data_IF_667248353122
#
_entry.id   IF_667248353122
#
_cell.length_a   1.000
_cell.length_b   1.000
_cell.length_c   1.000
_cell.angle_alpha   90.00
_cell.angle_beta   90.00
_cell.angle_gamma   90.00
#
_symmetry.space_group_name_H-M   'P 1'
#
loop_
_entity.id
_entity.type
_entity.pdbx_description
1 polymer ?
#
# COMPACT_ATOMS: atom_id res chain seq x y z
N UNK A 1 -0.93 0.36 -25.77
CA UNK A 1 -0.81 0.32 -24.19
C UNK A 1 0.13 0.15 -23.73
N UNK A 2 0.77 0.38 -22.94
CA UNK A 2 2.02 -0.34 -22.03
C UNK A 2 1.41 0.09 -20.81
N UNK A 3 0.92 -1.31 -20.07
CA UNK A 3 0.61 -1.53 -18.40
C UNK A 3 1.56 -1.43 -17.81
N UNK A 4 1.29 -0.87 -16.67
CA UNK A 4 2.48 -1.22 -15.65
C UNK A 4 2.25 -2.59 -15.23
N UNK A 5 3.58 -2.89 -14.92
CA UNK A 5 3.89 -4.41 -14.05
C UNK A 5 3.19 -4.18 -12.63
N UNK A 6 2.47 -5.39 -12.53
CA UNK A 6 1.90 -5.81 -11.15
C UNK A 6 2.73 -5.43 -10.03
N UNK A 7 3.80 -6.24 -10.10
CA UNK A 7 4.27 -5.19 -8.43
C UNK A 7 4.80 -3.69 -8.59
N UNK A 8 4.83 -3.19 -10.04
CA UNK A 8 4.82 -1.54 -9.64
C UNK A 8 3.66 -0.93 -9.24
N UNK A 9 2.71 -1.81 -9.85
CA UNK A 9 1.37 -1.73 -9.25
C UNK A 9 0.63 -1.56 -7.56
N UNK A 10 1.50 -2.94 -7.09
CA UNK A 10 1.77 -3.23 -5.59
C UNK A 10 2.31 -1.91 -4.89
N UNK A 11 3.29 -1.69 -5.14
CA UNK A 11 4.49 -0.86 -4.85
C UNK A 11 3.84 0.38 -4.45
N UNK A 12 3.46 0.91 -5.51
CA UNK A 12 2.75 2.76 -5.69
C UNK A 12 1.42 2.56 -4.93
N UNK A 13 0.65 1.50 -4.84
CA UNK A 13 -0.46 1.50 -4.34
C UNK A 13 0.40 1.62 -2.39
N UNK A 14 1.12 0.60 -1.85
CA UNK A 14 1.50 0.39 -0.68
C UNK A 14 2.26 2.27 -0.11
N UNK A 15 3.21 2.70 -1.48
CA UNK A 15 3.72 3.93 -1.46
C UNK A 15 2.58 5.43 -0.64
N UNK A 16 1.25 5.15 -1.24
CA UNK A 16 0.69 5.92 -1.06
C UNK A 16 -0.16 6.17 -0.11
N UNK A 17 -0.32 4.81 0.33
CA UNK A 17 -1.21 4.34 1.77
C UNK A 17 0.13 5.09 3.25
N UNK A 18 0.96 4.32 2.46
CA UNK A 18 2.00 4.68 3.28
C UNK A 18 2.51 6.33 3.86
N UNK A 19 2.24 7.05 2.54
CA UNK A 19 2.33 8.74 3.19
C UNK A 19 1.50 8.75 3.36
N UNK A 20 -0.36 8.75 3.43
CA UNK A 20 -1.06 9.37 3.75
C UNK A 20 -0.84 8.73 5.32
N UNK A 21 -0.61 7.19 5.63
CA UNK A 21 0.12 6.91 6.74
C UNK A 21 0.45 7.85 7.79
N UNK A 22 2.00 7.82 7.76
CA UNK A 22 3.05 8.73 8.00
C UNK A 22 2.88 10.14 8.07
N UNK A 23 1.68 10.97 7.18
CA UNK A 23 1.20 12.02 7.63
C UNK A 23 -0.01 12.39 7.96
N UNK A 24 -0.39 11.24 8.88
CA UNK A 24 -1.80 10.96 9.50
C UNK A 24 -2.01 12.26 10.52
N UNK A 25 -1.16 13.37 10.95
CA UNK A 25 -1.16 14.67 11.39
C UNK A 25 -2.16 15.43 10.63
N UNK A 26 -1.66 15.14 9.46
CA UNK A 26 -2.25 16.10 8.35
C UNK A 26 -4.19 15.93 8.30
N UNK A 27 -4.69 16.35 8.02
CA UNK A 27 -6.54 16.08 7.08
C UNK A 27 -6.55 15.94 6.32
N UNK A 28 -5.36 16.72 5.28
CA UNK A 28 -5.71 16.22 3.72
C UNK A 28 -5.48 14.60 3.55
N UNK A 29 -3.82 14.30 4.17
CA UNK A 29 -3.24 12.85 4.46
C UNK A 29 -4.34 11.92 4.76
N UNK A 30 -5.39 12.05 5.91
CA UNK A 30 -6.55 11.14 6.33
C UNK A 30 -7.41 11.14 5.11
N UNK A 31 -8.04 12.59 4.50
CA UNK A 31 -8.80 12.02 3.49
C UNK A 31 -8.45 11.60 2.11
N UNK A 32 -7.37 11.51 2.08
CA UNK A 32 -6.60 10.85 0.69
C UNK A 32 -6.60 9.61 1.53
N UNK A 33 -6.49 8.79 2.58
CA UNK A 33 -6.36 7.99 2.86
C UNK A 33 -7.64 6.91 2.65
N UNK A 34 -8.98 7.97 3.06
CA UNK A 34 -10.13 7.26 2.90
C UNK A 34 -10.32 6.96 1.77
N UNK A 35 -10.50 8.00 0.66
CA UNK A 35 -10.52 7.71 -0.60
C UNK A 35 -9.32 6.33 -0.85
N UNK A 36 -8.33 6.40 -0.87
CA UNK A 36 -7.23 5.28 -0.83
C UNK A 36 -7.89 3.67 -0.11
N UNK A 37 -8.72 3.58 0.54
CA UNK A 37 -8.91 2.85 1.26
C UNK A 37 -9.36 1.12 0.46
N UNK A 38 -9.60 1.57 -1.23
CA UNK A 38 -9.86 0.52 -1.94
C UNK A 38 -8.50 -0.35 -1.96
N UNK A 39 -7.16 0.41 -1.81
CA UNK A 39 -6.46 -0.37 -2.17
C UNK A 39 -5.99 -1.26 -1.23
N UNK A 40 -6.35 -1.40 0.30
CA UNK A 40 -5.89 -2.30 0.89
C UNK A 40 -6.27 -3.92 0.27
N UNK A 41 -7.69 -3.82 -0.61
CA UNK A 41 -8.34 -4.86 -0.81
C UNK A 41 -7.42 -5.17 -2.21
N UNK A 42 -7.25 -3.92 -3.14
CA UNK A 42 -6.23 -4.29 -4.45
C UNK A 42 -4.81 -5.05 -4.12
N UNK A 43 -3.96 -4.40 -3.04
CA UNK A 43 -3.02 -5.08 -2.16
C UNK A 43 -3.11 -6.88 -1.72
N UNK A 44 -4.30 -6.80 -1.14
CA UNK A 44 -4.40 -8.15 -0.59
C UNK A 44 -4.65 -9.14 -1.75
N UNK A 45 -5.27 -8.58 -3.05
CA UNK A 45 -5.14 -9.47 -4.19
C UNK A 45 -3.86 -9.27 -5.15
N UNK A 46 -3.34 -8.71 -4.90
CA UNK A 46 -2.00 -8.55 -5.68
C UNK A 46 -1.33 -9.06 -4.48
N UNK A 47 -0.76 -9.19 -3.58
CA UNK A 47 -0.22 -10.64 -2.84
C UNK A 47 -0.79 -11.63 -2.72
N UNK A 48 -1.88 -12.07 -3.32
CA UNK A 48 -2.28 -13.47 -3.43
C UNK A 48 -2.32 -14.12 -4.49
N UNK A 49 -1.57 -13.25 -5.66
CA UNK A 49 -1.08 -13.91 -7.17
C UNK A 49 0.31 -14.64 -7.13
N UNK A 50 0.35 -15.83 -7.45
CA UNK A 50 1.75 -16.08 -7.34
C UNK A 50 2.65 -15.49 -8.66
N UNK A 51 2.12 -14.49 -9.28
CA UNK A 51 3.03 -14.37 -10.51
C UNK A 51 3.15 -13.18 -9.77
N UNK A 52 2.56 -12.58 -8.91
CA UNK A 52 3.44 -11.41 -8.11
C UNK A 52 4.40 -11.22 -7.29
N UNK A 53 3.82 -12.74 -6.48
CA UNK A 53 4.80 -12.79 -6.03
C UNK A 53 6.26 -13.52 -6.24
N UNK A 54 6.19 -14.15 -7.57
CA UNK A 54 7.35 -14.43 -8.12
C UNK A 54 8.21 -13.69 -8.54
N UNK A 55 7.67 -12.62 -9.24
CA UNK A 55 8.34 -11.11 -9.81
C UNK A 55 8.69 -10.65 -8.32
N UNK A 56 8.48 -10.46 -7.22
CA UNK A 56 8.66 -9.31 -6.23
C UNK A 56 10.17 -10.62 -5.50
N UNK A 57 10.16 -11.59 -5.60
CA UNK A 57 11.30 -13.12 -4.84
C UNK A 57 12.46 -12.90 -6.41
N UNK A 58 11.96 -12.49 -7.70
CA UNK A 58 12.95 -12.76 -8.88
C UNK A 58 13.97 -10.92 -8.96
N UNK A 59 13.11 -10.17 -8.34
CA UNK A 59 13.42 -8.86 -8.05
C UNK A 59 14.40 -8.58 -7.15
N UNK A 60 13.82 -9.04 -5.95
CA UNK A 60 14.79 -9.02 -4.41
C UNK A 60 14.49 -7.54 -3.81
N UNK A 61 15.06 -7.86 -2.60
CA UNK A 61 15.03 -6.85 -1.73
C UNK A 61 15.18 -5.21 -2.05
N UNK A 62 16.90 -5.54 -3.14
CA UNK A 62 17.47 -4.18 -3.51
C UNK A 62 16.50 -3.90 -4.46
N UNK A 63 16.08 -4.69 -5.54
CA UNK A 63 15.16 -4.30 -6.62
C UNK A 63 14.00 -3.58 -5.94
N UNK A 64 13.40 -4.21 -5.19
CA UNK A 64 12.19 -3.43 -4.48
C UNK A 64 12.26 -1.57 -3.67
N UNK A 65 13.33 -1.98 -3.14
CA UNK A 65 13.82 -0.81 -2.93
C UNK A 65 14.32 0.64 -4.02
N UNK A 66 14.39 -0.05 -5.36
CA UNK A 66 14.78 0.61 -6.03
C UNK A 66 13.61 1.06 -6.64
N UNK A 67 13.00 0.35 -6.82
CA UNK A 67 11.56 0.74 -7.88
C UNK A 67 10.72 1.40 -6.24
N UNK A 68 10.44 1.65 -5.67
CA UNK A 68 10.55 2.14 -4.52
C UNK A 68 10.49 3.32 -4.86
N UNK A 69 12.12 3.74 -4.34
CA UNK A 69 12.76 5.14 -4.66
C UNK A 69 12.33 5.54 -6.29
N UNK A 70 12.26 5.06 -7.18
CA UNK A 70 11.95 5.66 -7.98
C UNK A 70 9.62 6.00 -8.36
N UNK A 71 9.41 5.18 -7.27
CA UNK A 71 8.17 6.13 -7.49
C UNK A 71 7.91 6.66 -6.91
N UNK A 72 8.95 7.55 -5.75
CA UNK A 72 9.28 8.36 -5.09
C UNK A 72 9.36 9.57 -5.79
N UNK A 73 10.75 9.13 -6.60
CA UNK A 73 10.82 10.21 -7.58
C UNK A 73 9.68 10.77 -8.24
N UNK A 74 9.02 9.64 -8.92
CA UNK A 74 7.78 10.19 -9.84
C UNK A 74 6.69 10.81 -9.17
N UNK A 75 6.73 10.66 -7.49
CA UNK A 75 5.89 11.50 -7.19
C UNK A 75 6.33 12.87 -6.87
N UNK A 76 7.54 13.27 -6.18
CA UNK A 76 8.20 14.59 -6.23
C UNK A 76 8.29 14.97 -7.55
N UNK A 77 9.00 14.65 -8.71
CA UNK A 77 8.79 15.14 -10.27
C UNK A 77 7.54 15.64 -10.63
N UNK A 78 6.22 15.04 -10.44
CA UNK A 78 4.77 15.25 -10.69
C UNK A 78 4.38 16.46 -9.40
N UNK A 79 5.42 16.70 -8.31
CA UNK A 79 4.91 17.72 -6.91
C UNK A 79 3.59 17.00 -6.32
N UNK A 80 3.40 15.80 -6.48
CA UNK A 80 2.82 15.11 -5.05
C UNK A 80 3.26 14.64 -3.81
N UNK A 81 2.57 14.64 -2.80
CA UNK A 81 3.36 14.04 -1.19
C UNK A 81 3.89 12.45 -1.84
N UNK A 82 4.99 12.17 -1.11
CA UNK A 82 5.60 10.96 -0.47
C UNK A 82 6.28 10.95 0.31
N UNK A 83 6.12 10.04 1.32
CA UNK A 83 7.09 9.40 2.28
C UNK A 83 7.94 8.40 2.22
N UNK A 84 9.15 8.21 1.83
CA UNK A 84 10.27 7.40 1.84
C UNK A 84 9.95 5.76 2.05
N UNK A 85 9.84 4.95 1.59
CA UNK A 85 9.95 3.33 1.79
C UNK A 85 10.92 3.34 3.60
N UNK A 86 10.32 2.97 4.74
CA UNK A 86 11.31 2.67 6.04
C UNK A 86 12.19 1.81 5.74
N UNK A 87 13.01 2.07 6.60
CA UNK A 87 14.60 0.84 6.13
C UNK A 87 14.28 -0.52 6.08
N UNK A 88 13.48 -0.93 7.14
CA UNK A 88 13.30 -2.47 7.05
C UNK A 88 12.03 -2.66 6.28
N UNK A 89 11.17 -1.72 5.47
CA UNK A 89 9.99 -2.32 4.04
C UNK A 89 8.53 -2.05 4.60
N UNK A 90 8.03 -1.68 3.77
CA UNK A 90 6.61 -1.71 4.04
C UNK A 90 5.71 -2.14 5.94
N UNK A 91 6.55 -3.03 5.77
CA UNK A 91 6.20 -3.63 7.31
C UNK A 91 6.49 -3.12 7.83
N UNK A 92 7.01 -1.97 8.38
CA UNK A 92 7.27 -0.87 9.66
C UNK A 92 6.45 0.30 9.37
N UNK A 93 5.38 0.38 8.49
CA UNK A 93 4.84 1.57 8.03
C UNK A 93 4.00 1.60 9.22
N UNK A 94 3.38 2.81 9.27
CA UNK A 94 2.35 3.21 10.20
C UNK A 94 0.99 2.60 10.04
N UNK A 95 0.50 2.52 8.59
CA UNK A 95 0.10 1.43 8.04
C UNK A 95 -1.02 0.33 9.01
N UNK A 96 0.45 -0.75 9.34
CA UNK A 96 0.38 -1.96 10.22
C UNK A 96 -0.19 -1.39 11.09
N UNK A 97 0.90 -0.71 12.37
CA UNK A 97 0.12 -0.47 13.44
C UNK A 97 -1.16 -0.41 14.12
N UNK A 98 -1.40 -1.21 14.62
CA UNK A 98 -2.97 -0.68 15.37
C UNK A 98 -3.37 0.40 16.07
N UNK A 99 -2.39 1.12 16.81
CA UNK A 99 -2.45 1.91 17.83
C UNK A 99 -1.73 3.36 16.71
N UNK A 100 -2.11 3.42 15.69
CA UNK A 100 -1.88 4.62 14.71
C UNK A 100 -2.65 5.27 14.33
N UNK A 101 -3.22 6.50 14.99
CA UNK A 101 -4.06 7.71 14.39
C UNK A 101 -4.99 7.39 13.06
N UNK A 102 -3.83 6.87 12.18
CA UNK A 102 -4.56 7.19 10.47
C UNK A 102 -5.43 5.69 10.81
N UNK A 103 -5.67 4.50 12.01
CA UNK A 103 -6.47 3.43 11.63
C UNK A 103 -8.11 4.05 11.42
N UNK A 104 -8.82 4.78 11.90
CA UNK A 104 -9.86 5.04 12.40
C UNK A 104 -10.26 5.49 10.62
N UNK A 105 -9.54 6.78 9.97
CA UNK A 105 -9.55 6.70 8.46
C UNK A 105 -9.38 5.55 6.81
N UNK A 106 -8.34 4.57 7.60
CA UNK A 106 -8.26 3.48 7.15
C UNK A 106 -9.58 2.53 6.86
N UNK A 107 -10.13 2.06 8.13
CA UNK A 107 -10.55 1.50 8.59
C UNK A 107 -12.54 1.99 7.86
N UNK A 108 -12.60 3.35 7.93
CA UNK A 108 -13.90 4.07 7.22
C UNK A 108 -13.83 3.92 5.51
N UNK A 109 -12.78 3.88 4.96
CA UNK A 109 -12.39 4.15 3.68
C UNK A 109 -12.60 2.76 3.19
N UNK A 110 -11.65 1.78 3.87
CA UNK A 110 -12.08 0.49 3.54
C UNK A 110 -13.94 0.13 3.59
N UNK A 111 -14.40 -0.04 4.57
CA UNK A 111 -15.81 -0.18 4.54
C UNK A 111 -16.57 0.25 3.18
N UNK A 112 -15.89 2.03 3.16
CA UNK A 112 -16.93 2.07 1.84
C UNK A 112 -16.65 2.00 0.65
N UNK A 113 -15.24 1.23 0.20
CA UNK A 113 -14.89 0.91 -1.08
C UNK A 113 -15.83 -1.14 -0.64
N UNK A 114 -15.69 -1.52 0.12
CA UNK A 114 -16.40 -2.74 0.29
C UNK A 114 -17.84 -3.11 -0.18
N UNK A 115 -18.65 -1.56 -0.12
CA UNK A 115 -19.80 -2.12 -0.46
C UNK A 115 -19.73 -1.83 -2.37
N UNK A 116 -18.71 -1.52 -2.87
CA UNK A 116 -19.30 -1.68 -4.45
C UNK A 116 -18.00 -2.71 -5.00
N UNK A 117 -17.53 -3.36 -3.68
CA UNK A 117 -16.88 -4.78 -4.51
C UNK A 117 -17.95 -6.49 -4.53
N UNK A 118 -17.99 -6.66 -5.82
CA UNK A 118 -18.53 -8.06 -6.25
C UNK A 118 -17.82 -9.33 -5.63
N UNK A 119 -18.52 -10.61 -5.12
CA UNK A 119 -17.88 -11.39 -4.80
C UNK A 119 -16.94 -11.16 -3.54
N UNK A 120 -16.25 -11.79 -3.30
CA UNK A 120 -15.32 -11.98 -1.90
C UNK A 120 -14.93 -10.75 -1.90
N UNK A 121 -15.32 -10.48 -0.22
CA UNK A 121 -15.00 -9.42 0.23
C UNK A 121 -13.96 -9.88 1.73
N UNK A 122 -12.92 -9.38 1.62
CA UNK A 122 -11.96 -9.69 2.51
C UNK A 122 -12.20 -8.73 3.91
N UNK A 123 -12.05 -9.27 5.22
CA UNK A 123 -12.20 -8.39 6.22
C UNK A 123 -10.98 -7.43 6.18
N UNK A 124 -11.50 -6.13 6.75
CA UNK A 124 -10.27 -5.20 6.88
C UNK A 124 -9.09 -5.95 7.63
N UNK A 125 -8.95 -6.77 8.37
CA UNK A 125 -8.25 -7.42 9.33
C UNK A 125 -7.38 -8.55 8.60
N UNK A 126 -8.10 -9.43 7.47
CA UNK A 126 -7.28 -10.13 6.60
C UNK A 126 -6.39 -9.21 5.78
N UNK A 127 -7.01 -8.39 5.37
CA UNK A 127 -6.31 -7.49 4.19
C UNK A 127 -4.87 -6.81 5.42
N UNK A 128 -4.69 -6.49 6.34
CA UNK A 128 -4.01 -6.18 7.09
C UNK A 128 -2.93 -7.30 7.42
N UNK A 129 -3.45 -8.44 7.90
CA UNK A 129 -2.51 -9.62 8.04
C UNK A 129 -1.88 -10.06 6.76
N UNK A 130 -2.37 -9.95 5.52
CA UNK A 130 -2.07 -10.48 4.11
C UNK A 130 -0.28 -9.41 4.12
N UNK A 131 -0.42 -8.01 4.40
CA UNK A 131 0.19 -6.84 4.26
C UNK A 131 1.65 -7.91 4.99
N UNK A 132 1.15 -8.16 6.61
CA UNK A 132 1.93 -8.50 7.87
C UNK A 132 2.79 -9.26 6.94
N UNK A 133 2.31 -10.55 6.50
CA UNK A 133 2.82 -12.42 6.45
C UNK A 133 3.39 -11.74 5.11
N UNK A 134 3.81 -10.87 4.40
CA UNK A 134 4.49 -10.53 3.20
C UNK A 134 5.99 -9.25 3.76
N UNK A 135 5.72 -8.96 4.84
CA UNK A 135 6.35 -7.61 5.09
C UNK A 135 7.83 -8.06 5.27
N UNK A 136 8.60 -9.56 4.65
CA UNK A 136 10.17 -9.51 4.52
C UNK A 136 9.93 -9.45 3.01
N UNK A 137 9.60 -9.20 1.77
CA UNK A 137 9.11 -9.04 0.54
C UNK A 137 8.62 -8.13 0.54
N UNK A 138 8.47 -6.59 1.25
CA UNK A 138 8.35 -5.28 1.03
C UNK A 138 8.76 -4.04 1.60
#
# INVERSE_FOLDING_TARGET
MEVLAPERTLLEKLALLHDSAARSHDEKALERLVRGGRHLYDIQRLLNSEQVIAALDEIGAEGIARLSADIDKHSADAGFSHTPRPVGGYGESPLLDPLSSCRPALVRGYAQAMALVYGYRPSFDECIETIRAHSERL
#
